data_IF_517702369908
#
_entry.id   IF_517702369908
#
_cell.length_a   1.000
_cell.length_b   1.000
_cell.length_c   1.000
_cell.angle_alpha   90.00
_cell.angle_beta   90.00
_cell.angle_gamma   90.00
#
_symmetry.space_group_name_H-M   'P 1'
#
loop_
_entity.id
_entity.type
_entity.pdbx_description
1 polymer ?
#
# COMPACT_ATOMS: atom_id res chain seq x y z
N UNK A 1 -16.09 -7.21 -5.26
CA UNK A 1 -15.13 -8.18 -4.43
C UNK A 1 -15.52 -8.16 -3.02
N UNK A 2 -15.62 -8.61 -2.10
CA UNK A 2 -15.37 -8.71 -0.57
C UNK A 2 -13.89 -8.58 -0.03
N UNK A 3 -13.58 -7.91 0.81
CA UNK A 3 -12.85 -7.55 1.71
C UNK A 3 -12.64 -8.01 2.97
N UNK A 4 -12.03 -8.88 3.63
CA UNK A 4 -11.60 -9.33 4.89
C UNK A 4 -10.22 -8.61 5.59
N UNK A 5 -10.38 -7.82 6.34
CA UNK A 5 -9.24 -6.82 7.56
C UNK A 5 -8.84 -7.17 8.67
N UNK A 6 -7.64 -7.68 8.73
CA UNK A 6 -7.51 -8.23 10.01
C UNK A 6 -6.14 -7.16 10.47
N UNK A 7 -6.34 -6.22 11.66
CA UNK A 7 -5.26 -6.18 11.78
C UNK A 7 -5.41 -6.04 13.72
N UNK A 8 -3.98 -5.45 14.29
CA UNK A 8 -3.84 -5.82 15.63
C UNK A 8 -2.71 -4.25 15.79
N UNK A 9 -2.92 -3.62 17.21
CA UNK A 9 -1.66 -2.80 17.59
C UNK A 9 -1.70 -2.92 18.91
N UNK A 10 -0.19 -3.02 19.33
CA UNK A 10 0.01 -3.42 20.55
C UNK A 10 1.40 -2.18 21.11
N UNK A 11 1.23 -1.35 22.20
CA UNK A 11 1.54 -0.40 22.90
C UNK A 11 2.86 -1.42 23.87
N UNK A 12 4.00 -0.95 23.72
CA UNK A 12 5.48 -1.86 23.72
C UNK A 12 6.21 -0.47 24.91
N UNK A 13 5.75 0.72 24.86
CA UNK A 13 6.19 1.49 25.78
C UNK A 13 4.91 2.37 25.80
N UNK A 14 4.50 3.41 26.56
CA UNK A 14 3.79 4.32 26.61
C UNK A 14 3.65 5.24 25.68
N UNK A 15 5.05 5.62 24.85
CA UNK A 15 5.08 5.96 23.77
C UNK A 15 5.36 5.52 22.63
N UNK A 16 5.47 4.38 22.38
CA UNK A 16 5.90 3.28 21.25
C UNK A 16 4.74 2.65 21.18
N UNK A 17 3.97 2.42 20.05
CA UNK A 17 3.01 1.67 19.54
C UNK A 17 3.45 1.02 18.13
N UNK A 18 3.51 -0.06 18.43
CA UNK A 18 3.76 -1.07 16.90
C UNK A 18 2.20 -1.74 16.53
N UNK A 19 2.06 -1.62 15.08
CA UNK A 19 1.16 -2.17 14.43
C UNK A 19 1.60 -2.97 13.26
N UNK A 20 0.18 -4.13 13.23
CA UNK A 20 0.48 -5.10 11.82
C UNK A 20 -1.16 -5.27 11.17
N UNK A 21 -1.17 -5.68 10.27
CA UNK A 21 -2.51 -5.65 9.47
C UNK A 21 -2.30 -6.52 8.36
N UNK A 22 -3.44 -7.58 7.80
CA UNK A 22 -3.22 -8.49 6.56
C UNK A 22 -5.09 -7.96 6.18
N UNK A 23 -4.49 -7.37 4.85
CA UNK A 23 -5.64 -7.13 3.54
C UNK A 23 -6.09 -8.36 3.03
N UNK A 24 -7.45 -9.02 2.69
CA UNK A 24 -7.66 -10.26 2.17
C UNK A 24 -8.37 -9.76 0.94
N UNK A 25 -8.37 -9.83 -0.10
CA UNK A 25 -9.37 -9.41 -1.44
C UNK A 25 -9.72 -10.74 -2.29
N UNK A 26 -11.28 -11.05 -2.02
CA UNK A 26 -11.74 -12.16 -2.86
C UNK A 26 -11.85 -11.30 -4.17
N UNK A 27 -10.87 -11.56 -5.35
CA UNK A 27 -10.71 -11.08 -6.20
C UNK A 27 -11.56 -12.31 -7.50
N UNK A 28 -11.28 -13.43 -6.98
CA UNK A 28 -11.70 -14.53 -8.06
C UNK A 28 -13.78 -14.70 -7.74
N UNK A 29 -13.85 -14.14 -6.77
CA UNK A 29 -15.70 -13.95 -6.75
C UNK A 29 -16.18 -12.74 -8.00
N UNK A 30 -15.23 -12.20 -8.32
CA UNK A 30 -15.92 -10.89 -9.09
C UNK A 30 -16.04 -11.51 -10.80
N UNK A 31 -17.88 -11.22 -11.28
CA UNK A 31 -18.15 -11.39 -12.67
C UNK A 31 -17.12 -11.02 -13.32
N UNK A 32 -16.14 -10.06 -13.58
CA UNK A 32 -15.85 -9.54 -14.64
C UNK A 32 -14.83 -10.10 -14.98
N UNK A 33 -13.65 -11.20 -14.60
CA UNK A 33 -12.44 -11.44 -14.58
C UNK A 33 -12.78 -13.43 -14.49
N UNK A 34 -12.14 -14.33 -15.13
CA UNK A 34 -11.99 -16.25 -14.68
C UNK A 34 -10.97 -15.81 -13.86
N UNK A 35 -10.74 -17.11 -13.19
CA UNK A 35 -9.82 -17.78 -12.22
C UNK A 35 -8.52 -18.01 -13.24
N UNK A 36 -8.76 -17.74 -14.62
CA UNK A 36 -7.36 -18.24 -15.24
C UNK A 36 -6.69 -16.50 -15.50
N UNK A 37 -7.78 -15.38 -14.67
CA UNK A 37 -6.72 -13.97 -15.06
C UNK A 37 -6.70 -13.77 -13.64
N UNK A 38 -7.57 -14.30 -12.77
CA UNK A 38 -7.22 -13.49 -11.16
C UNK A 38 -7.09 -15.03 -10.42
N UNK A 39 -6.01 -14.04 -9.37
CA UNK A 39 -5.90 -15.09 -8.09
C UNK A 39 -6.78 -13.62 -6.80
N UNK A 40 -6.17 -14.32 -5.68
CA UNK A 40 -6.95 -13.38 -4.81
C UNK A 40 -5.79 -12.37 -4.14
N UNK A 41 -5.97 -11.13 -4.04
CA UNK A 41 -4.93 -10.53 -3.68
C UNK A 41 -4.79 -10.05 -2.14
N UNK A 42 -3.19 -10.02 -2.11
CA UNK A 42 -2.99 -9.93 -0.45
C UNK A 42 -2.31 -8.88 -0.27
N UNK A 43 -2.50 -8.26 1.05
CA UNK A 43 -1.81 -6.75 1.61
C UNK A 43 -1.10 -7.24 3.07
N UNK A 44 0.05 -6.70 3.12
CA UNK A 44 0.50 -7.09 4.38
C UNK A 44 1.11 -5.44 4.67
N UNK A 45 0.52 -5.40 5.82
CA UNK A 45 1.23 -4.32 6.69
C UNK A 45 1.77 -4.52 8.03
N UNK A 46 3.09 -2.82 8.27
CA UNK A 46 3.80 -2.82 9.39
C UNK A 46 3.46 -1.37 9.76
N UNK A 47 3.43 -0.99 10.70
CA UNK A 47 3.67 0.29 11.22
C UNK A 47 4.59 0.69 12.72
N UNK A 48 4.99 1.34 13.06
CA UNK A 48 5.30 2.22 14.47
C UNK A 48 4.94 3.23 14.57
N UNK A 49 4.63 3.66 15.13
CA UNK A 49 4.30 5.45 15.76
C UNK A 49 5.15 5.88 17.32
N UNK A 50 5.71 6.63 17.32
CA UNK A 50 6.80 7.06 18.51
C UNK A 50 6.09 8.44 18.91
N UNK A 51 5.87 8.93 20.17
CA UNK A 51 5.99 9.71 20.94
C UNK A 51 6.92 10.84 21.33
N UNK A 52 7.88 11.24 20.47
CA UNK A 52 9.16 11.82 21.06
C UNK A 52 9.07 12.81 21.91
N UNK A 53 7.75 13.47 22.57
CA UNK A 53 7.33 14.26 24.04
C UNK A 53 5.92 14.48 23.52
N UNK A 54 5.70 15.44 24.68
CA UNK A 54 4.03 15.88 24.39
C UNK A 54 3.55 16.43 23.10
N UNK A 55 4.55 17.40 22.17
CA UNK A 55 4.26 17.91 20.99
C UNK A 55 4.73 17.02 19.89
N UNK A 56 5.51 16.11 19.60
CA UNK A 56 6.08 15.52 18.90
C UNK A 56 5.40 14.36 18.59
N UNK A 57 5.18 13.66 17.40
CA UNK A 57 5.25 12.61 17.36
C UNK A 57 5.87 12.00 15.65
N UNK A 58 6.21 10.64 15.69
CA UNK A 58 6.95 10.41 14.13
C UNK A 58 6.07 9.19 14.39
N UNK A 59 6.05 8.30 12.77
CA UNK A 59 5.49 7.31 12.57
C UNK A 59 6.07 7.26 11.13
N UNK A 60 6.76 5.52 11.24
CA UNK A 60 7.14 4.76 9.88
C UNK A 60 6.27 3.68 9.91
N UNK A 61 6.22 3.22 8.41
CA UNK A 61 5.08 2.02 8.16
C UNK A 61 5.80 1.83 6.51
N UNK A 62 5.71 0.61 6.22
CA UNK A 62 5.44 -0.51 5.20
C UNK A 62 4.65 -1.26 4.75
N UNK A 63 3.99 -1.71 3.65
CA UNK A 63 3.19 -2.43 3.33
C UNK A 63 3.56 -3.51 1.97
N UNK A 64 3.65 -4.66 1.83
CA UNK A 64 3.56 -5.38 0.59
C UNK A 64 2.54 -5.58 0.35
N UNK A 65 2.33 -5.59 -1.10
CA UNK A 65 1.11 -5.88 -1.62
C UNK A 65 1.31 -6.63 -2.73
N UNK A 66 0.72 -8.10 -3.04
CA UNK A 66 0.97 -9.11 -3.52
C UNK A 66 -0.46 -9.45 -4.49
N UNK A 67 -0.53 -8.80 -5.63
CA UNK A 67 -1.74 -8.85 -6.88
C UNK A 67 -1.63 -10.07 -7.01
N UNK A 68 -3.26 -10.47 -7.09
CA UNK A 68 -3.75 -11.78 -7.78
C UNK A 68 -3.51 -11.80 -9.49
N UNK A 69 -3.40 -10.44 -10.22
CA UNK A 69 -3.51 -10.80 -11.59
C UNK A 69 -2.14 -11.66 -12.29
N UNK A 70 -2.83 -12.25 -13.16
CA UNK A 70 -2.11 -13.57 -13.68
C UNK A 70 -1.90 -12.73 -15.16
N UNK A 71 -0.96 -13.11 -15.95
CA UNK A 71 -0.36 -12.67 -17.26
C UNK A 71 -1.74 -12.61 -18.01
N UNK A 72 -2.55 -13.86 -18.51
CA UNK A 72 -3.94 -13.42 -19.29
C UNK A 72 -4.69 -12.02 -18.78
N UNK A 73 -5.03 -11.76 -17.48
CA UNK A 73 -5.76 -10.97 -17.73
C UNK A 73 -4.85 -9.45 -17.50
N UNK A 74 -3.68 -9.21 -17.82
CA UNK A 74 -3.10 -8.11 -18.25
C UNK A 74 -2.84 -7.60 -19.36
N UNK A 75 -3.63 -6.30 -19.77
CA UNK A 75 -2.87 -5.09 -20.67
C UNK A 75 -2.36 -3.71 -20.68
N UNK A 76 -1.91 -3.40 -22.24
CA UNK A 76 -1.53 -2.22 -21.70
C UNK A 76 -1.79 -1.19 -20.93
N UNK A 77 -2.72 -1.24 -20.46
CA UNK A 77 -3.75 0.11 -19.98
C UNK A 77 -4.28 -0.87 -18.21
N UNK A 78 -4.41 -1.50 -18.49
CA UNK A 78 -4.77 -2.14 -17.05
C UNK A 78 -3.67 -3.38 -16.66
N UNK A 79 -2.60 -3.03 -15.48
CA UNK A 79 -1.52 -3.82 -15.25
C UNK A 79 -1.35 -3.68 -13.52
N UNK A 80 -1.59 -4.90 -13.15
CA UNK A 80 -1.42 -4.73 -11.66
C UNK A 80 -0.22 -5.78 -11.28
N UNK A 81 0.71 -4.89 -10.56
CA UNK A 81 2.06 -6.00 -10.65
C UNK A 81 1.99 -5.83 -8.80
N UNK A 82 3.07 -6.83 -8.39
CA UNK A 82 3.44 -6.50 -7.19
C UNK A 82 3.82 -5.33 -6.33
N UNK A 83 3.52 -4.84 -5.31
CA UNK A 83 4.15 -3.79 -4.71
C UNK A 83 4.91 -3.85 -3.37
N UNK A 84 6.05 -2.98 -2.99
CA UNK A 84 6.27 -2.84 -1.84
C UNK A 84 6.09 -1.24 -1.51
N UNK A 85 5.53 -0.50 -0.50
CA UNK A 85 5.18 0.65 -0.24
C UNK A 85 6.14 1.10 1.24
N UNK A 86 6.82 2.24 1.15
CA UNK A 86 7.33 2.82 2.64
C UNK A 86 6.38 3.97 2.67
N UNK A 87 6.18 4.41 4.18
CA UNK A 87 5.84 5.61 4.39
C UNK A 87 6.48 6.47 6.10
N UNK A 88 6.48 7.40 5.77
CA UNK A 88 7.20 7.88 7.46
C UNK A 88 5.66 9.52 7.52
N UNK A 89 5.61 9.26 8.85
CA UNK A 89 4.56 10.67 8.96
C UNK A 89 5.37 11.49 10.50
N UNK A 90 5.04 12.55 10.89
CA UNK A 90 5.34 13.58 11.64
C UNK A 90 3.66 14.22 11.89
N UNK A 91 3.65 14.26 13.17
CA UNK A 91 2.40 15.00 13.76
C UNK A 91 3.12 15.81 15.14
N UNK A 92 2.59 17.32 15.05
CA UNK A 92 2.95 18.00 15.36
C UNK A 92 1.94 18.79 16.70
N UNK A 93 1.50 19.03 17.64
CA UNK A 93 0.67 19.32 19.02
C UNK A 93 1.55 20.87 18.83
N UNK A 94 0.43 21.61 18.25
CA UNK A 94 0.44 22.60 17.96
C UNK A 94 0.05 23.64 19.17
N UNK A 95 -1.37 23.21 19.60
CA UNK A 95 -2.11 23.54 20.77
C UNK A 95 -3.05 22.23 21.72
N UNK A 96 -3.68 22.56 22.40
CA UNK A 96 -4.55 21.57 23.23
C UNK A 96 -5.42 20.87 22.48
N UNK A 97 -5.82 21.46 21.52
CA UNK A 97 -7.12 21.59 20.48
C UNK A 97 -6.50 21.42 19.42
N UNK A 98 -5.73 21.42 18.62
CA UNK A 98 -4.89 21.35 17.70
C UNK A 98 -3.79 20.68 16.99
N UNK A 99 -3.57 19.69 16.85
CA UNK A 99 -2.52 18.69 15.84
C UNK A 99 -2.62 19.02 14.34
N UNK A 100 -1.20 19.14 13.61
CA UNK A 100 -0.63 19.37 12.33
C UNK A 100 -0.07 17.51 11.94
N UNK A 101 -0.66 17.26 10.95
CA UNK A 101 0.12 15.94 10.55
C UNK A 101 0.65 16.07 8.61
N UNK A 102 1.56 16.20 8.54
CA UNK A 102 2.62 15.57 7.32
C UNK A 102 2.99 14.24 7.24
N UNK A 103 2.99 13.87 5.97
CA UNK A 103 3.30 12.21 5.78
C UNK A 103 3.59 12.19 4.17
N UNK A 104 4.63 11.21 4.34
CA UNK A 104 4.53 11.19 2.73
C UNK A 104 5.12 9.74 2.76
N UNK A 105 4.97 9.07 1.48
CA UNK A 105 4.43 7.33 1.28
C UNK A 105 4.69 7.34 -0.23
N UNK A 106 5.53 6.01 -0.72
CA UNK A 106 5.94 5.62 -1.77
C UNK A 106 5.79 4.51 -2.17
N UNK A 107 5.51 4.06 -3.00
CA UNK A 107 5.12 2.48 -3.53
C UNK A 107 6.06 2.23 -4.82
N UNK A 108 7.07 1.04 -4.76
CA UNK A 108 7.54 0.81 -5.79
C UNK A 108 6.95 -0.36 -6.54
N UNK A 109 6.57 -0.06 -7.43
CA UNK A 109 5.97 -1.70 -8.00
C UNK A 109 7.23 -2.48 -9.09
N UNK A 110 7.15 -3.72 -8.86
CA UNK A 110 7.68 -4.24 -9.53
C UNK A 110 7.56 -4.40 -10.87
N UNK A 111 8.93 -4.83 -11.92
CA UNK A 111 9.19 -4.34 -13.09
C UNK A 111 8.10 -5.45 -13.87
N UNK A 112 7.24 -5.62 -14.68
CA UNK A 112 6.64 -6.81 -15.76
C UNK A 112 6.92 -6.28 -17.38
N UNK A 113 7.03 -7.67 -17.71
CA UNK A 113 8.10 -7.74 -18.79
C UNK A 113 6.85 -8.25 -20.21
N UNK A 114 6.05 -7.85 -20.69
CA UNK A 114 5.02 -8.82 -21.63
C UNK A 114 5.95 -8.79 -22.72
N UNK A 115 6.21 -10.21 -23.45
CA UNK A 115 6.30 -10.82 -24.56
C UNK A 115 5.25 -11.41 -25.68
N UNK A 116 5.06 -10.12 -26.45
CA UNK A 116 4.19 -10.65 -28.04
C UNK A 116 4.81 -10.52 -29.05
N UNK A 117 4.70 -11.74 -29.75
CA UNK A 117 4.50 -11.97 -31.35
C UNK A 117 3.71 -11.30 -32.02
N UNK A 118 4.21 -10.50 -32.67
CA UNK A 118 3.63 -9.92 -34.15
C UNK A 118 4.70 -10.22 -35.39
N UNK A 119 3.78 -11.11 -35.87
CA UNK A 119 4.19 -11.83 -37.68
C UNK A 119 5.32 -12.74 -36.86
N UNK A 120 6.60 -12.68 -37.54
CA UNK A 120 7.75 -13.07 -36.92
C UNK A 120 8.98 -12.61 -36.13
N UNK A 121 8.33 -11.58 -35.47
CA UNK A 121 9.32 -10.75 -34.35
C UNK A 121 8.83 -10.81 -33.00
N UNK A 122 9.13 -11.04 -32.19
CA UNK A 122 9.17 -11.15 -30.56
C UNK A 122 9.27 -9.11 -30.20
N UNK A 123 8.25 -8.68 -29.89
CA UNK A 123 8.11 -7.36 -29.10
C UNK A 123 8.34 -7.91 -27.66
N UNK A 124 9.13 -6.85 -26.86
CA UNK A 124 9.05 -7.55 -25.46
C UNK A 124 8.71 -5.46 -25.05
N UNK A 125 8.02 -5.59 -24.24
CA UNK A 125 7.06 -4.43 -23.64
C UNK A 125 7.88 -4.49 -21.94
N UNK A 126 8.48 -3.43 -21.40
CA UNK A 126 8.72 -3.55 -20.23
C UNK A 126 7.92 -2.29 -19.61
N UNK A 127 7.03 -2.39 -18.62
CA UNK A 127 6.62 -1.91 -17.82
C UNK A 127 7.05 -1.26 -16.23
N UNK A 128 7.38 -0.45 -16.33
CA UNK A 128 7.36 0.27 -14.71
C UNK A 128 6.92 1.18 -14.22
N UNK A 129 6.60 1.27 -12.87
CA UNK A 129 5.75 2.34 -11.84
C UNK A 129 6.19 2.25 -11.14
N UNK A 130 6.39 3.81 -9.85
CA UNK A 130 6.75 4.78 -8.88
C UNK A 130 5.99 5.42 -8.71
N UNK A 131 4.76 5.72 -7.60
CA UNK A 131 4.01 6.32 -6.90
C UNK A 131 4.69 7.04 -5.74
N UNK A 132 4.55 8.30 -5.79
CA UNK A 132 4.87 9.44 -4.64
C UNK A 132 3.81 10.23 -3.72
N UNK A 133 3.27 10.21 -2.46
CA UNK A 133 2.70 11.12 -2.06
C UNK A 133 2.99 11.65 -0.97
N UNK A 134 2.49 13.03 -1.12
CA UNK A 134 2.58 14.13 -0.06
C UNK A 134 1.16 14.16 0.91
N UNK A 135 1.04 13.83 2.05
CA UNK A 135 -0.04 14.41 2.63
C UNK A 135 -0.35 15.45 3.77
N UNK A 136 -0.48 16.34 3.99
CA UNK A 136 -1.09 16.81 5.56
C UNK A 136 -2.47 17.03 5.30
N UNK A 137 -2.39 16.95 7.13
CA UNK A 137 -3.58 16.69 8.12
C UNK A 137 -3.67 17.91 9.32
N UNK A 138 -5.12 18.14 9.62
CA UNK A 138 -5.09 19.05 10.88
C UNK A 138 -6.29 17.79 11.55
N UNK A 139 -5.95 17.83 12.89
CA UNK A 139 -6.54 16.97 13.63
C UNK A 139 -7.29 18.56 14.51
N UNK A 140 -8.82 18.25 14.96
CA UNK A 140 -9.37 19.43 15.82
C UNK A 140 -9.93 18.95 17.23
N UNK A 141 -9.90 18.78 18.14
CA UNK A 141 -10.76 18.33 19.51
C UNK A 141 -11.26 19.65 19.68
N UNK A 142 -12.45 19.33 19.15
CA UNK A 142 -13.85 20.04 19.84
C UNK A 142 -14.42 19.92 22.00
#
# INVERSE_FOLDING_TARGET
PGLLTVGAQYSLLPSLRISAGWHHYFDVDTKQYTKDMLSDTNEYLVGAEYDINKCWQVSAGAQKTQYGFKDAGMNDISFNVNSYSIGFGVGVQVSEKVKINAAYFQTIYSDYDKKETVGQATVTNSFTRTNRVFGLGVDLTL
#
